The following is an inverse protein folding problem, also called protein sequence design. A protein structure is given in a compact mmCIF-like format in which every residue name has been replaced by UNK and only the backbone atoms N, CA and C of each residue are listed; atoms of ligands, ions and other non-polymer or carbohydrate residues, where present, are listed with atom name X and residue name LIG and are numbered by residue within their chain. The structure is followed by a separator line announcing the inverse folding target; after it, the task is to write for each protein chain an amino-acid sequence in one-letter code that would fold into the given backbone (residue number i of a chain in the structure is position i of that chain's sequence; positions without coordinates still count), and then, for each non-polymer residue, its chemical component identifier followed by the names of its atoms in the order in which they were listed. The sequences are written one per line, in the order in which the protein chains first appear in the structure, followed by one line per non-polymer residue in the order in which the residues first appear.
data_IF_070573135291
#
_entry.id   IF_070573135291
#
_cell.length_a   1.000
_cell.length_b   1.000
_cell.length_c   1.000
_cell.angle_alpha   90.00
_cell.angle_beta   90.00
_cell.angle_gamma   90.00
#
_symmetry.space_group_name_H-M   'P 1'
#
loop_
_entity.id
_entity.type
_entity.pdbx_description
1 polymer ?
#
# COMPACT_ATOMS: atom_id res chain seq x y z
N UNK A 1 -4.07 -16.07 16.66
CA UNK A 1 -3.98 -15.20 15.92
C UNK A 1 -3.24 -15.17 14.96
N UNK A 2 -3.56 -15.53 13.75
CA UNK A 2 -3.05 -15.99 12.95
C UNK A 2 -2.40 -14.56 11.73
N UNK A 3 -1.33 -14.24 12.05
CA UNK A 3 -0.73 -12.88 11.11
C UNK A 3 -0.25 -13.35 10.36
N UNK A 4 -1.10 -13.52 8.47
CA UNK A 4 -0.38 -13.55 8.08
C UNK A 4 -0.14 -12.36 7.65
N UNK A 5 1.51 -12.63 7.72
CA UNK A 5 2.26 -11.23 7.07
C UNK A 5 2.63 -11.56 5.39
N UNK A 6 2.40 -10.55 5.04
CA UNK A 6 2.77 -10.08 3.34
C UNK A 6 3.50 -11.07 2.86
N UNK A 7 3.02 -11.59 2.25
CA UNK A 7 3.97 -12.40 1.62
C UNK A 7 4.93 -11.10 0.87
N UNK A 8 6.32 -11.22 0.83
CA UNK A 8 7.17 -10.16 0.06
C UNK A 8 6.98 -9.62 -1.59
N UNK A 9 6.53 -11.08 -1.98
CA UNK A 9 5.81 -10.71 -3.33
C UNK A 9 4.69 -9.43 -3.20
N UNK A 10 3.85 -9.83 -2.67
CA UNK A 10 2.50 -8.93 -2.69
C UNK A 10 2.66 -7.44 -2.27
N UNK A 11 4.27 -7.00 -1.50
CA UNK A 11 4.62 -5.61 -1.19
C UNK A 11 5.16 -5.33 -2.69
N UNK A 12 6.18 -6.02 -2.82
CA UNK A 12 6.39 -5.38 -4.73
C UNK A 12 5.20 -4.80 -5.81
N UNK A 13 4.04 -5.99 -5.39
CA UNK A 13 2.84 -5.39 -6.39
C UNK A 13 2.59 -4.19 -6.08
N UNK A 14 2.19 -3.88 -4.64
CA UNK A 14 1.98 -2.90 -4.33
C UNK A 14 2.68 -1.61 -4.24
N UNK A 15 3.85 -1.49 -4.09
CA UNK A 15 4.46 -0.64 -4.61
C UNK A 15 4.55 -0.37 -6.37
N UNK A 16 4.92 -1.43 -7.27
CA UNK A 16 4.38 -1.36 -8.36
C UNK A 16 3.45 -0.64 -8.60
N UNK A 17 2.06 -0.94 -8.74
CA UNK A 17 1.00 -0.25 -8.27
C UNK A 17 0.96 1.76 -7.97
N UNK A 18 1.53 1.51 -7.09
CA UNK A 18 1.54 2.86 -6.51
C UNK A 18 3.03 3.65 -7.57
N UNK A 19 3.32 3.09 -7.78
CA UNK A 19 4.54 3.59 -9.12
C UNK A 19 3.84 4.20 -10.19
N UNK A 20 3.13 3.40 -10.82
CA UNK A 20 1.80 3.78 -11.74
C UNK A 20 0.93 4.39 -10.93
N UNK A 21 0.91 4.68 -9.89
CA UNK A 21 -0.12 6.33 -9.37
C UNK A 21 -1.82 5.28 -9.10
N UNK A 22 -1.59 4.37 -9.47
CA UNK A 22 -3.41 3.63 -8.75
C UNK A 22 -3.60 4.09 -7.58
N UNK A 23 -5.07 4.00 -7.17
CA UNK A 23 -5.60 4.36 -5.38
C UNK A 23 -5.62 3.30 -4.99
N UNK A 24 -5.26 3.33 -3.80
CA UNK A 24 -5.39 2.56 -2.72
C UNK A 24 -6.44 1.40 -2.95
N UNK A 25 -7.57 1.98 -3.33
CA UNK A 25 -9.06 0.89 -3.38
C UNK A 25 -9.21 0.53 -4.69
N UNK A 26 -8.49 0.52 -5.69
CA UNK A 26 -7.84 0.06 -6.95
C UNK A 26 -6.94 -1.31 -6.58
N UNK A 27 -6.10 -0.60 -6.00
CA UNK A 27 -5.02 -1.77 -5.81
C UNK A 27 -5.71 -2.71 -4.68
N UNK A 28 -6.32 -2.59 -3.74
CA UNK A 28 -7.49 -3.31 -2.66
C UNK A 28 -7.89 -4.59 -3.77
N UNK A 29 -8.88 -3.80 -4.66
CA UNK A 29 -9.62 -4.47 -5.44
C UNK A 29 -8.52 -5.72 -6.43
N UNK A 30 -7.59 -5.40 -6.93
CA UNK A 30 -6.97 -6.55 -7.35
C UNK A 30 -6.02 -7.71 -7.15
N UNK A 31 -5.44 -6.98 -5.87
CA UNK A 31 -4.60 -7.95 -5.09
C UNK A 31 -6.02 -8.67 -3.63
N UNK A 32 -7.13 -8.52 -3.93
CA UNK A 32 -7.79 -8.86 -2.93
C UNK A 32 -7.96 -8.90 -1.58
N UNK A 33 -7.51 -7.64 -1.42
CA UNK A 33 -6.58 -7.01 0.30
C UNK A 33 -7.65 -5.57 0.06
N UNK A 34 -7.93 -5.44 1.75
CA UNK A 34 -8.59 -4.23 2.25
C UNK A 34 -7.31 -3.24 1.40
N UNK A 35 -8.24 -2.07 1.16
CA UNK A 35 -7.16 -0.66 1.28
C UNK A 35 -6.57 -0.04 2.45
N UNK A 36 -7.19 -0.42 4.06
CA UNK A 36 -6.66 -0.48 5.06
C UNK A 36 -5.73 -1.38 5.05
N UNK A 37 -5.25 -2.04 4.44
CA UNK A 37 -4.32 -2.86 5.07
C UNK A 37 -2.85 -2.56 3.90
N UNK A 38 -3.22 -1.96 2.48
CA UNK A 38 -1.98 -1.47 2.13
C UNK A 38 -2.22 -0.08 2.52
N UNK A 39 -2.18 1.19 3.45
CA UNK A 39 -2.24 1.79 3.77
C UNK A 39 -1.65 1.61 4.86
N UNK A 40 -1.43 0.64 6.12
CA UNK A 40 -0.97 0.08 6.89
C UNK A 40 0.81 -0.13 6.48
N UNK A 41 0.95 -0.80 5.25
CA UNK A 41 1.53 -1.37 4.58
C UNK A 41 2.73 -0.81 4.13
N UNK A 42 2.30 0.35 2.78
CA UNK A 42 2.58 2.02 2.99
C UNK A 42 3.27 2.50 4.21
N UNK A 43 2.45 2.67 5.06
CA UNK A 43 2.85 3.53 5.90
C UNK A 43 4.00 2.39 7.33
N UNK A 44 4.40 1.42 6.78
CA UNK A 44 5.15 0.84 7.17
C UNK A 44 6.23 0.21 6.94
N UNK A 45 6.25 0.41 5.15
CA UNK A 45 6.93 0.28 4.29
C UNK A 45 7.91 2.16 4.32
N UNK A 46 7.27 3.31 4.55
CA UNK A 46 7.46 4.69 4.50
C UNK A 46 8.24 4.84 5.51
N UNK A 47 8.34 4.36 7.41
CA UNK A 47 8.79 3.87 8.46
C UNK A 47 10.52 3.31 8.14
N UNK A 48 10.40 2.52 7.53
CA UNK A 48 11.86 1.80 7.28
C UNK A 48 12.50 2.28 6.23
N UNK A 49 11.89 3.13 5.07
CA UNK A 49 12.48 3.60 4.23
C UNK A 49 12.34 5.72 4.00
N UNK A 50 13.20 6.26 5.06
CA UNK A 50 13.33 7.21 4.66
C UNK A 50 12.19 8.40 4.48
N UNK A 51 11.79 8.78 5.96
CA UNK A 51 11.04 10.19 5.96
C UNK A 51 10.40 10.48 4.46
N UNK A 52 9.06 11.31 5.05
CA UNK A 52 8.36 12.06 4.58
C UNK A 52 8.07 12.18 2.92
N UNK A 53 6.71 11.98 2.83
CA UNK A 53 5.92 12.89 1.58
C UNK A 53 4.63 13.01 2.04
N UNK A 54 3.92 14.04 2.15
CA UNK A 54 2.76 14.32 3.06
C UNK A 54 1.60 14.19 1.98
N UNK A 55 0.63 13.62 2.16
CA UNK A 55 -0.64 14.03 1.37
C UNK A 55 -0.90 14.24 -0.02
N UNK A 56 -1.94 13.08 -0.80
CA UNK A 56 -2.33 12.65 -2.18
C UNK A 56 -3.44 12.94 -1.34
N UNK A 57 -4.27 14.20 -1.44
CA UNK A 57 -5.46 14.73 -1.20
C UNK A 57 -6.02 15.24 -2.56
N UNK A 58 -7.43 14.58 -2.96
CA UNK A 58 -8.56 15.05 -3.71
C UNK A 58 -9.14 14.18 -5.04
N UNK A 59 -9.50 13.28 -5.35
CA UNK A 59 -10.34 14.33 -6.21
C UNK A 59 -11.59 13.79 -5.67
N UNK A 60 -12.86 14.16 -5.38
CA UNK A 60 -14.24 13.97 -5.52
C UNK A 60 -14.37 14.67 -7.27
#
# INVERSE_FOLDING_TARGET
MNYKQFIEGQRYQIEAYLREGFSYREIGKRLKVSHSTISREVNRNRIRGKGHRKSLRRRH
#
